data_IF_390893566111
#
_entry.id   IF_390893566111
#
_cell.length_a   1.000
_cell.length_b   1.000
_cell.length_c   1.000
_cell.angle_alpha   90.00
_cell.angle_beta   90.00
_cell.angle_gamma   90.00
#
_symmetry.space_group_name_H-M   'P 1'
#
loop_
_entity.id
_entity.type
_entity.pdbx_description
1 polymer ?
#
# COMPACT_ATOMS: atom_id res chain seq x y z
N UNK A 1 22.96 -25.91 14.38
CA UNK A 1 23.23 -25.16 12.71
C UNK A 1 22.36 -23.90 12.86
N UNK A 2 22.56 -22.84 13.35
CA UNK A 2 22.17 -21.65 13.65
C UNK A 2 21.50 -21.25 12.08
N UNK A 3 20.11 -21.74 11.82
CA UNK A 3 19.54 -21.37 10.47
C UNK A 3 19.53 -19.89 10.46
N UNK A 4 19.90 -19.33 8.93
CA UNK A 4 20.20 -18.00 8.45
C UNK A 4 18.98 -17.12 9.15
N UNK A 5 19.27 -16.19 9.88
CA UNK A 5 18.15 -15.46 10.70
C UNK A 5 16.94 -14.51 9.78
N UNK A 6 16.17 -14.62 9.51
CA UNK A 6 15.10 -13.85 8.72
C UNK A 6 15.05 -12.90 8.89
N UNK A 7 15.71 -11.39 8.16
CA UNK A 7 15.64 -10.23 8.43
C UNK A 7 14.35 -9.29 7.77
N UNK A 8 13.77 -8.35 8.33
CA UNK A 8 12.96 -7.73 7.80
C UNK A 8 13.33 -6.51 8.10
N UNK A 9 12.82 -5.70 6.87
CA UNK A 9 13.13 -4.19 6.32
C UNK A 9 12.17 -3.31 6.54
N UNK A 10 12.21 -2.23 7.77
CA UNK A 10 11.38 -1.09 7.06
C UNK A 10 11.48 -0.10 6.34
N UNK A 11 10.58 0.05 5.40
CA UNK A 11 11.19 1.24 4.54
C UNK A 11 10.09 2.22 4.99
N UNK A 12 10.64 3.44 4.96
CA UNK A 12 10.28 4.64 5.01
C UNK A 12 9.82 5.58 4.43
N UNK A 13 8.59 5.96 3.80
CA UNK A 13 8.24 7.02 2.15
C UNK A 13 7.92 8.35 2.87
N UNK A 14 8.72 9.65 2.17
CA UNK A 14 8.41 10.68 2.48
C UNK A 14 8.89 11.70 1.43
N UNK A 15 7.90 12.71 0.64
CA UNK A 15 7.50 13.29 -0.78
C UNK A 15 7.93 14.87 -1.18
N UNK A 16 7.62 15.78 0.68
CA UNK A 16 7.86 16.82 0.02
C UNK A 16 9.33 17.65 0.31
N UNK A 17 9.77 18.47 -0.85
CA UNK A 17 10.82 18.96 -1.12
C UNK A 17 10.45 20.47 -0.50
N UNK A 18 10.77 20.91 1.28
CA UNK A 18 10.25 22.46 1.08
C UNK A 18 11.05 22.83 0.69
N UNK A 19 10.25 24.52 0.30
CA UNK A 19 11.97 25.54 -0.92
C UNK A 19 12.47 25.73 0.69
N UNK A 20 13.49 25.17 0.79
CA UNK A 20 14.73 25.59 1.81
C UNK A 20 15.09 24.88 2.60
N UNK A 21 13.94 23.29 3.05
CA UNK A 21 14.52 22.77 4.08
C UNK A 21 14.08 21.39 3.45
N UNK A 22 15.03 20.04 4.17
CA UNK A 22 14.67 18.73 3.45
C UNK A 22 15.36 18.08 2.45
N UNK A 23 16.40 18.14 2.37
CA UNK A 23 17.23 17.21 1.82
C UNK A 23 16.63 15.67 2.33
N UNK A 24 16.87 14.73 1.29
CA UNK A 24 17.08 13.41 1.17
C UNK A 24 17.71 13.00 2.45
N UNK A 25 18.86 13.55 2.77
CA UNK A 25 20.22 13.44 3.65
C UNK A 25 19.11 13.52 5.27
N UNK A 26 18.75 14.94 4.96
CA UNK A 26 17.68 15.48 6.32
C UNK A 26 16.79 14.15 6.59
N UNK A 27 15.97 13.64 5.95
CA UNK A 27 15.19 12.76 5.87
C UNK A 27 15.44 11.27 6.27
N UNK A 28 16.82 11.07 5.57
CA UNK A 28 17.66 9.48 6.30
C UNK A 28 17.74 9.71 7.81
N UNK A 29 18.38 10.80 7.94
CA UNK A 29 18.66 11.03 9.66
C UNK A 29 17.56 10.83 10.31
N UNK A 30 16.59 11.56 9.78
CA UNK A 30 15.06 11.19 11.18
C UNK A 30 14.69 10.39 11.46
N UNK A 31 14.70 9.39 9.81
CA UNK A 31 14.41 7.69 9.76
C UNK A 31 15.36 7.07 10.57
N UNK A 32 16.70 7.48 10.97
CA UNK A 32 17.59 6.71 11.59
C UNK A 32 17.19 6.91 13.14
N UNK A 33 16.84 7.59 13.12
CA UNK A 33 16.41 7.78 15.15
C UNK A 33 15.33 7.43 15.37
N UNK A 34 14.16 7.85 14.38
CA UNK A 34 12.72 6.90 14.31
C UNK A 34 13.04 5.19 14.05
N UNK A 35 13.68 4.61 13.62
CA UNK A 35 13.81 3.35 13.71
C UNK A 35 14.38 2.60 14.86
N UNK A 36 15.68 3.34 15.48
CA UNK A 36 16.45 2.84 16.73
C UNK A 36 15.11 2.76 18.18
N UNK A 37 14.00 3.83 17.68
CA UNK A 37 12.95 3.35 18.63
C UNK A 37 12.07 2.59 18.35
N UNK A 38 12.22 2.16 17.24
CA UNK A 38 10.64 1.21 16.52
C UNK A 38 11.63 -0.35 17.01
N UNK A 39 12.98 -0.18 16.81
CA UNK A 39 13.30 -1.33 17.58
C UNK A 39 13.72 -1.98 18.98
N UNK A 40 13.64 -0.54 19.41
CA UNK A 40 13.83 -0.80 21.19
C UNK A 40 11.67 -1.06 21.59
N UNK A 41 11.27 -0.45 20.84
CA UNK A 41 9.30 -0.55 21.47
C UNK A 41 9.24 -2.02 20.63
N UNK A 42 9.68 -2.18 19.58
CA UNK A 42 9.32 -3.89 19.12
C UNK A 42 9.27 -5.24 19.93
N UNK A 43 11.33 -5.00 20.72
CA UNK A 43 11.83 -5.46 21.50
C UNK A 43 11.00 -5.80 22.71
N UNK A 44 10.46 -4.62 23.91
CA UNK A 44 9.30 -4.83 24.57
C UNK A 44 8.01 -5.61 24.74
N UNK A 45 7.56 -5.46 23.24
CA UNK A 45 6.39 -6.52 22.92
C UNK A 45 6.75 -7.58 22.99
N UNK A 46 5.95 -8.44 23.99
CA UNK A 46 5.60 -9.89 23.83
C UNK A 46 4.98 -10.38 22.68
N UNK A 47 4.04 -9.49 22.31
CA UNK A 47 2.42 -9.75 21.30
C UNK A 47 3.37 -9.49 19.81
N UNK A 48 4.16 -8.46 19.50
CA UNK A 48 5.01 -8.35 18.63
C UNK A 48 6.02 -9.46 18.00
N UNK A 49 6.91 -9.59 19.41
CA UNK A 49 7.71 -10.54 19.33
C UNK A 49 7.56 -12.27 18.84
N UNK A 50 6.36 -12.57 19.14
CA UNK A 50 5.52 -13.54 19.28
C UNK A 50 4.78 -13.69 17.59
N UNK A 51 4.66 -12.73 16.99
CA UNK A 51 3.31 -13.13 15.87
C UNK A 51 3.98 -12.28 14.75
N UNK A 52 4.90 -11.50 15.11
CA UNK A 52 6.03 -10.75 14.06
C UNK A 52 7.27 -11.39 14.03
N UNK A 53 7.85 -11.51 14.86
CA UNK A 53 9.36 -11.78 14.96
C UNK A 53 9.44 -13.48 15.22
N UNK A 54 8.47 -13.89 15.33
CA UNK A 54 7.99 -15.48 15.48
C UNK A 54 9.18 -16.16 16.58
N UNK A 55 9.31 -15.17 17.87
CA UNK A 55 9.96 -15.31 18.93
C UNK A 55 11.32 -15.49 18.27
N UNK A 56 12.34 -14.63 17.87
CA UNK A 56 13.53 -14.47 16.78
C UNK A 56 13.51 -15.53 15.55
N UNK A 57 12.90 -15.97 15.40
CA UNK A 57 13.45 -16.67 13.62
C UNK A 57 13.62 -15.78 12.94
N UNK A 58 12.77 -14.51 12.93
CA UNK A 58 13.09 -12.80 12.03
C UNK A 58 13.70 -11.81 13.01
N UNK A 59 14.67 -10.98 12.86
CA UNK A 59 15.01 -9.36 13.21
C UNK A 59 14.44 -8.46 12.17
N UNK A 60 14.64 -7.74 12.91
CA UNK A 60 13.84 -6.39 12.29
C UNK A 60 15.41 -5.97 11.86
N UNK A 61 15.58 -5.11 10.70
CA UNK A 61 17.17 -4.86 9.57
C UNK A 61 17.47 -3.82 10.81
N UNK A 62 18.50 -3.28 11.32
CA UNK A 62 18.89 -2.33 12.34
C UNK A 62 19.35 -1.08 11.41
N UNK A 63 19.35 -0.76 9.91
CA UNK A 63 19.61 -0.16 9.22
C UNK A 63 17.97 0.39 8.41
N UNK A 64 17.29 1.04 8.55
CA UNK A 64 16.44 1.56 7.86
C UNK A 64 16.64 2.10 6.20
N UNK A 65 15.37 1.62 5.58
CA UNK A 65 15.34 2.11 4.31
C UNK A 65 14.58 3.64 4.19
N UNK A 66 15.43 4.46 3.68
CA UNK A 66 14.36 6.11 3.68
C UNK A 66 14.54 5.85 1.88
N UNK A 67 13.10 6.07 1.30
CA UNK A 67 12.48 6.26 0.41
C UNK A 67 12.06 7.49 -0.18
N UNK A 68 12.60 8.61 -0.75
CA UNK A 68 12.72 9.88 -0.95
C UNK A 68 12.18 10.37 -2.16
N UNK A 69 11.37 10.61 -2.55
CA UNK A 69 10.74 10.71 -3.78
C UNK A 69 10.76 12.23 -4.14
N UNK A 70 10.28 12.91 -3.54
CA UNK A 70 10.49 14.74 -3.78
C UNK A 70 11.38 15.35 -4.62
N UNK A 71 12.55 14.67 -4.92
CA UNK A 71 13.76 15.48 -5.19
C UNK A 71 13.18 14.75 -7.20
N UNK A 72 12.40 13.91 -7.57
CA UNK A 72 12.01 13.42 -8.80
C UNK A 72 10.99 14.27 -9.32
N UNK A 73 11.05 15.45 -9.29
CA UNK A 73 10.34 16.58 -10.01
C UNK A 73 11.16 18.15 -10.40
N UNK A 74 10.53 18.15 -11.43
CA UNK A 74 11.24 19.77 -12.17
C UNK A 74 9.90 20.51 -11.71
N UNK A 75 10.69 21.97 -11.08
CA UNK A 75 10.21 22.91 -10.40
C UNK A 75 8.69 23.43 -11.15
N UNK A 76 8.98 23.27 -12.50
CA UNK A 76 7.58 23.53 -12.82
C UNK A 76 6.44 23.61 -12.79
N UNK A 77 6.36 21.81 -12.61
CA UNK A 77 5.04 20.97 -12.08
C UNK A 77 4.32 21.76 -11.18
N UNK A 78 5.60 21.53 -9.98
CA UNK A 78 4.98 21.83 -8.70
C UNK A 78 4.74 23.38 -8.40
N UNK A 79 5.33 24.60 -9.17
CA UNK A 79 5.03 25.88 -9.12
C UNK A 79 3.25 26.41 -9.76
N UNK A 80 3.21 25.26 -11.04
CA UNK A 80 1.96 25.34 -11.12
C UNK A 80 0.56 25.29 -10.15
N UNK A 81 0.58 24.14 -9.54
CA UNK A 81 -0.16 23.69 -8.69
C UNK A 81 0.07 24.28 -7.27
N UNK A 82 1.19 25.40 -7.01
CA UNK A 82 1.46 26.32 -6.14
C UNK A 82 0.71 27.75 -6.24
N UNK A 83 0.13 27.94 -7.51
CA UNK A 83 -0.40 28.89 -7.95
C UNK A 83 -2.01 29.14 -7.88
N UNK A 84 -2.32 27.89 -8.17
CA UNK A 84 -3.78 27.22 -7.81
C UNK A 84 -4.00 27.21 -6.50
N UNK A 85 -3.44 26.63 -5.87
CA UNK A 85 -3.43 26.74 -3.86
C UNK A 85 -3.01 28.04 -3.66
N UNK A 86 -2.85 29.36 -4.33
CA UNK A 86 -2.39 30.52 -3.57
C UNK A 86 -3.60 31.30 -2.82
N UNK A 87 -4.29 30.60 -3.03
CA UNK A 87 -6.06 30.81 -2.32
C UNK A 87 -5.82 30.72 -0.85
N UNK A 88 -4.97 29.35 -0.52
CA UNK A 88 -4.94 28.92 0.52
C UNK A 88 -3.85 29.48 1.98
N UNK A 89 -2.75 30.35 0.68
CA UNK A 89 -1.71 31.22 1.72
C UNK A 89 -2.44 32.51 1.99
N UNK A 90 -3.20 32.84 1.91
CA UNK A 90 -3.34 34.29 1.90
C UNK A 90 -3.72 34.60 3.89
N UNK A 91 -3.80 34.54 4.13
CA UNK A 91 -3.95 34.62 5.38
C UNK A 91 -2.89 35.37 6.32
N UNK A 92 -3.40 36.36 7.03
CA UNK A 92 -2.44 37.74 7.29
C UNK A 92 -2.01 37.18 9.15
N UNK A 93 -2.37 36.17 9.69
CA UNK A 93 -1.78 35.57 10.90
C UNK A 93 -0.92 34.43 10.94
N UNK A 94 0.17 34.38 11.37
CA UNK A 94 1.55 33.49 11.16
C UNK A 94 0.95 31.45 11.79
N UNK A 95 -0.23 31.52 12.59
CA UNK A 95 -0.72 30.27 13.31
C UNK A 95 -1.50 29.68 12.13
N UNK A 96 -2.53 30.38 11.30
CA UNK A 96 -3.40 29.90 9.89
C UNK A 96 -2.25 29.30 9.03
N UNK A 97 -0.98 30.41 8.68
CA UNK A 97 -0.20 30.19 7.74
C UNK A 97 0.56 29.22 7.45
N UNK A 98 0.96 28.46 8.92
CA UNK A 98 1.53 26.93 9.29
C UNK A 98 0.31 26.16 9.08
N UNK A 99 -0.48 26.12 9.41
CA UNK A 99 -1.34 25.39 8.91
C UNK A 99 -2.24 25.30 7.72
N UNK A 100 -2.14 25.97 6.97
CA UNK A 100 -2.90 26.55 5.71
C UNK A 100 -1.68 25.78 4.62
N UNK A 101 0.15 25.82 4.83
CA UNK A 101 0.41 25.49 3.94
C UNK A 101 1.06 24.19 4.45
N UNK A 102 1.04 23.37 5.11
CA UNK A 102 0.74 22.06 5.49
C UNK A 102 -0.20 21.21 4.68
N UNK A 103 -0.90 21.61 5.09
CA UNK A 103 -2.53 21.73 3.79
C UNK A 103 -2.39 22.02 2.40
N UNK A 104 -1.81 22.78 2.34
CA UNK A 104 -1.19 22.85 0.40
C UNK A 104 -0.39 22.43 0.42
N UNK A 105 0.72 21.68 1.02
CA UNK A 105 1.21 20.92 0.52
C UNK A 105 1.49 19.60 0.62
N UNK A 106 0.19 19.01 1.13
CA UNK A 106 -0.37 18.09 1.14
C UNK A 106 -1.45 17.77 -0.05
N UNK A 107 -2.21 18.22 -0.28
CA UNK A 107 -2.58 18.63 -1.49
C UNK A 107 -2.48 18.24 -2.80
N UNK A 108 -1.13 19.63 -2.54
CA UNK A 108 0.15 19.43 -3.91
C UNK A 108 0.38 17.95 -4.33
N UNK A 109 0.86 17.12 -3.46
CA UNK A 109 1.35 16.35 -3.57
C UNK A 109 -0.02 15.46 -3.39
N UNK A 110 -0.20 15.11 -2.88
CA UNK A 110 -1.68 14.53 -3.21
C UNK A 110 -2.48 14.41 -4.69
N UNK A 111 -2.53 15.31 -5.37
CA UNK A 111 -3.13 15.82 -6.75
C UNK A 111 -2.16 15.48 -7.65
N UNK A 112 -0.96 15.36 -7.03
CA UNK A 112 0.25 15.40 -8.11
C UNK A 112 0.47 13.57 -8.49
N UNK A 113 0.14 13.17 -7.24
CA UNK A 113 -0.03 11.18 -7.28
C UNK A 113 -1.21 10.44 -7.71
N UNK A 114 -2.47 11.81 -7.59
CA UNK A 114 -3.47 11.05 -8.22
C UNK A 114 -3.50 10.78 -9.83
N UNK A 115 -2.52 11.82 -10.68
CA UNK A 115 -2.50 11.27 -11.77
C UNK A 115 -1.87 9.42 -12.19
N UNK A 116 -2.32 8.71 -12.92
CA UNK A 116 -2.25 7.36 -12.97
C UNK A 116 -0.44 7.58 -13.50
N UNK A 117 -0.06 8.23 -14.50
CA UNK A 117 1.72 8.34 -14.91
C UNK A 117 2.37 8.41 -13.65
N UNK A 118 1.97 9.11 -12.50
CA UNK A 118 2.78 9.91 -11.79
C UNK A 118 3.02 9.00 -10.11
N UNK A 119 1.74 8.45 -10.02
CA UNK A 119 1.74 7.31 -8.96
C UNK A 119 2.47 5.96 -9.49
N UNK A 120 2.09 5.80 -10.51
CA UNK A 120 2.64 4.49 -10.99
C UNK A 120 4.22 4.14 -11.20
N UNK A 121 4.79 5.73 -11.92
CA UNK A 121 6.35 5.82 -11.90
C UNK A 121 6.74 5.49 -10.70
N UNK A 122 6.47 6.89 -9.45
CA UNK A 122 6.97 5.97 -8.11
C UNK A 122 6.70 5.02 -7.21
N UNK A 123 5.88 4.19 -7.73
CA UNK A 123 5.04 3.01 -7.66
C UNK A 123 6.07 1.92 -7.97
N UNK A 124 7.23 1.88 -9.04
CA UNK A 124 8.18 1.54 -9.94
C UNK A 124 9.10 1.33 -9.11
N UNK A 125 9.16 2.54 -8.67
CA UNK A 125 10.99 3.06 -8.34
C UNK A 125 10.85 2.66 -7.10
N UNK A 126 10.04 2.91 -6.13
CA UNK A 126 9.50 2.18 -4.72
C UNK A 126 9.49 0.37 -4.90
N UNK A 127 9.11 -0.10 -5.60
CA UNK A 127 9.09 -1.63 -6.26
C UNK A 127 10.81 -2.08 -6.50
N UNK A 128 11.19 -1.20 -6.89
CA UNK A 128 13.03 -1.55 -7.15
C UNK A 128 13.50 -1.32 -5.76
N UNK A 129 13.31 -0.63 -5.18
CA UNK A 129 14.26 -0.63 -3.73
C UNK A 129 13.73 -2.04 -3.12
N UNK A 130 12.16 -2.20 -2.99
CA UNK A 130 11.60 -3.24 -2.57
C UNK A 130 12.62 -4.42 -2.76
N UNK A 131 12.59 -4.82 -4.07
CA UNK A 131 12.84 -5.67 -4.64
C UNK A 131 14.60 -6.37 -4.33
N UNK A 132 15.36 -5.02 -4.51
CA UNK A 132 16.58 -5.14 -3.96
C UNK A 132 16.53 -5.69 -2.52
N UNK A 133 15.68 -5.26 -1.36
CA UNK A 133 15.41 -6.03 0.09
C UNK A 133 15.11 -7.62 0.13
N UNK A 134 14.35 -7.50 -1.27
CA UNK A 134 13.72 -9.10 -1.24
C UNK A 134 14.61 -10.06 -2.04
N UNK A 135 15.70 -9.64 -2.76
CA UNK A 135 16.87 -10.27 -3.57
C UNK A 135 17.81 -10.89 -2.70
N UNK A 136 18.13 -10.09 -0.98
CA UNK A 136 18.40 -10.55 -0.05
C UNK A 136 18.13 -11.22 0.41
N UNK A 137 16.81 -11.98 0.68
CA UNK A 137 16.00 -13.07 1.40
C UNK A 137 15.04 -12.15 2.51
N UNK A 138 15.23 -10.79 2.17
CA UNK A 138 14.64 -10.56 3.19
C UNK A 138 12.97 -9.99 3.13
N UNK A 139 12.04 -9.55 4.07
CA UNK A 139 10.45 -9.18 4.20
C UNK A 139 10.08 -7.93 4.32
N UNK A 140 9.46 -7.49 4.25
CA UNK A 140 9.36 -5.77 3.97
C UNK A 140 7.99 -5.53 5.04
N UNK A 141 8.24 -4.09 5.86
CA UNK A 141 7.24 -3.59 6.45
C UNK A 141 7.50 -2.35 5.91
N UNK A 142 6.01 -1.00 5.02
CA UNK A 142 6.25 -0.41 4.56
C UNK A 142 5.73 0.67 5.50
N UNK A 143 6.26 2.00 5.58
CA UNK A 143 5.60 3.09 6.50
C UNK A 143 5.44 3.97 5.49
N UNK A 144 4.28 4.49 5.24
CA UNK A 144 4.39 6.20 4.38
C UNK A 144 3.69 7.04 5.20
N UNK A 145 4.08 7.99 5.49
CA UNK A 145 3.92 9.17 5.95
C UNK A 145 3.48 10.06 5.13
N UNK A 146 2.26 11.14 5.39
CA UNK A 146 1.52 12.19 4.62
C UNK A 146 1.04 11.35 3.25
N UNK A 147 1.76 12.44 2.30
CA UNK A 147 2.14 12.08 0.85
C UNK A 147 2.46 10.46 0.47
N UNK A 148 3.28 10.17 1.25
CA UNK A 148 3.87 8.41 1.74
C UNK A 148 2.55 7.57 1.61
N UNK A 149 1.42 8.04 2.40
CA UNK A 149 0.64 7.00 2.67
C UNK A 149 -0.04 6.92 1.20
N UNK A 150 -0.21 7.88 0.26
CA UNK A 150 -0.37 7.65 -0.76
C UNK A 150 0.05 6.26 -1.57
N UNK A 151 1.36 7.25 -1.62
CA UNK A 151 2.32 6.04 -2.61
C UNK A 151 2.44 4.54 -1.68
N UNK A 152 2.23 4.59 -0.49
CA UNK A 152 1.91 3.06 0.05
C UNK A 152 0.60 2.51 -0.32
N UNK A 153 -0.76 2.86 -0.15
CA UNK A 153 -1.33 2.29 -0.76
C UNK A 153 -1.67 2.68 -2.09
N UNK A 154 -0.74 3.19 -3.56
CA UNK A 154 -0.97 3.07 -4.61
C UNK A 154 0.35 1.44 -5.19
N UNK A 155 1.47 1.39 -4.21
CA UNK A 155 1.79 0.55 -3.95
C UNK A 155 1.30 -0.74 -3.82
N UNK A 156 0.51 -0.77 -3.05
CA UNK A 156 -0.26 -1.96 -2.34
C UNK A 156 -1.42 -2.60 -3.76
N UNK A 157 -1.54 -1.67 -3.95
CA UNK A 157 -2.85 -1.93 -4.86
C UNK A 157 -2.21 -2.50 -6.60
N UNK A 158 -0.93 -1.76 -6.77
CA UNK A 158 -0.17 -2.37 -8.26
C UNK A 158 0.83 -3.50 -7.81
N UNK A 159 1.10 -3.54 -6.90
CA UNK A 159 2.33 -4.43 -6.42
C UNK A 159 1.98 -5.92 -6.07
N UNK A 160 0.82 -6.00 -5.22
CA UNK A 160 0.60 -7.27 -4.50
C UNK A 160 -0.35 -8.34 -5.05
N UNK A 161 -0.18 -9.54 -5.15
CA UNK A 161 -0.70 -10.32 -6.22
C UNK A 161 -2.21 -11.07 -5.69
N UNK A 162 -3.12 -9.83 -5.69
CA UNK A 162 -4.51 -10.49 -4.99
C UNK A 162 -5.51 -10.35 -5.91
N UNK A 163 -4.76 -10.46 -7.32
CA UNK A 163 -5.51 -10.83 -8.47
C UNK A 163 -5.94 -12.24 -8.90
N UNK A 164 -6.66 -13.16 -8.35
CA UNK A 164 -6.94 -14.60 -8.96
C UNK A 164 -7.75 -14.52 -10.51
N UNK A 165 -6.65 -14.39 -11.49
CA UNK A 165 -6.89 -14.94 -12.51
C UNK A 165 -8.27 -15.94 -13.13
N UNK A 166 -7.56 -16.92 -12.51
CA UNK A 166 -8.56 -18.37 -12.87
C UNK A 166 -9.57 -17.88 -12.69
N UNK A 167 -9.94 -17.05 -11.08
CA UNK A 167 -11.17 -17.06 -10.64
C UNK A 167 -11.55 -15.93 -11.76
N UNK A 168 -11.83 -14.71 -11.91
CA UNK A 168 -11.67 -13.74 -12.75
C UNK A 168 -12.24 -14.08 -14.39
N UNK A 169 -11.52 -15.32 -14.81
CA UNK A 169 -11.83 -15.92 -16.10
C UNK A 169 -12.71 -17.18 -16.08
N UNK A 170 -13.03 -17.53 -14.87
CA UNK A 170 -14.10 -18.53 -14.34
C UNK A 170 -15.36 -18.04 -14.80
N UNK A 171 -15.66 -16.30 -14.68
CA UNK A 171 -16.98 -15.73 -14.20
C UNK A 171 -17.19 -15.39 -16.10
N UNK A 172 -16.26 -15.56 -17.17
CA UNK A 172 -16.88 -15.24 -18.07
C UNK A 172 -17.12 -16.94 -19.08
N UNK A 173 -18.62 -17.22 -19.69
CA UNK A 173 -18.70 -18.42 -20.13
C UNK A 173 -18.00 -18.71 -21.39
N UNK A 174 -17.52 -17.50 -21.94
CA UNK A 174 -16.86 -17.44 -22.97
C UNK A 174 -15.40 -18.05 -23.09
N UNK A 175 -15.01 -18.01 -21.93
CA UNK A 175 -13.27 -18.24 -21.90
C UNK A 175 -12.98 -20.31 -21.96
N UNK A 176 -12.49 -20.28 -23.30
CA UNK A 176 -12.01 -21.46 -23.05
C UNK A 176 -11.43 -22.37 -21.98
N UNK A 177 -11.98 -23.88 -21.82
CA UNK A 177 -11.28 -24.49 -20.88
C UNK A 177 -9.72 -24.84 -20.64
N UNK A 178 -9.12 -24.85 -22.15
CA UNK A 178 -7.69 -24.71 -22.02
C UNK A 178 -6.68 -23.58 -21.42
N UNK A 179 -7.58 -22.54 -21.37
CA UNK A 179 -7.32 -21.22 -20.94
C UNK A 179 -7.89 -21.30 -19.12
N UNK A 180 -8.63 -21.52 -19.26
CA UNK A 180 -8.63 -21.53 -17.14
C UNK A 180 -7.81 -22.82 -16.93
N UNK A 181 -7.35 -24.06 -17.35
CA UNK A 181 -6.65 -25.16 -17.54
C UNK A 181 -4.68 -24.02 -16.92
N UNK A 182 -4.78 -23.40 -17.64
CA UNK A 182 -3.42 -22.47 -17.87
C UNK A 182 -3.06 -21.72 -16.93
N UNK A 183 -4.70 -21.04 -16.21
CA UNK A 183 -4.46 -20.05 -14.97
C UNK A 183 -4.53 -20.75 -13.61
N UNK A 184 -4.54 -21.90 -13.81
CA UNK A 184 -4.56 -23.15 -12.20
C UNK A 184 -2.94 -23.26 -11.65
N UNK A 185 -1.84 -22.64 -12.75
CA UNK A 185 -0.77 -22.74 -11.76
C UNK A 185 -0.04 -21.68 -11.22
N UNK A 186 0.07 -21.95 -9.98
CA UNK A 186 0.13 -20.70 -9.30
C UNK A 186 1.20 -19.96 -9.75
N UNK A 187 1.93 -19.90 -10.53
CA UNK A 187 3.08 -18.65 -11.21
C UNK A 187 2.39 -17.91 -12.05
N UNK A 188 1.24 -17.91 -12.37
CA UNK A 188 0.26 -17.22 -13.18
C UNK A 188 -1.01 -16.94 -12.64
N UNK A 189 -1.91 -18.07 -11.81
CA UNK A 189 -2.85 -17.61 -11.01
C UNK A 189 -2.82 -16.42 -10.37
N UNK A 190 -2.03 -15.72 -9.56
CA UNK A 190 -2.26 -14.99 -8.73
C UNK A 190 -1.23 -13.76 -9.55
N UNK A 191 -2.04 -12.67 -10.01
CA UNK A 191 -1.22 -11.88 -10.49
C UNK A 191 -1.31 -10.26 -9.80
N UNK A 192 -0.75 -9.26 -9.92
CA UNK A 192 -0.77 -7.72 -9.54
C UNK A 192 -1.31 -6.70 -11.03
N UNK A 193 -1.79 -5.86 -11.01
CA UNK A 193 -2.18 -4.71 -11.91
C UNK A 193 -0.82 -4.35 -12.40
N UNK A 194 0.21 -3.83 -11.97
CA UNK A 194 1.62 -3.56 -13.10
C UNK A 194 1.69 -4.81 -13.60
N UNK A 195 2.01 -6.40 -13.26
CA UNK A 195 2.27 -7.35 -14.36
C UNK A 195 1.18 -7.52 -15.06
N UNK A 196 -0.24 -6.93 -15.03
CA UNK A 196 -0.99 -7.14 -15.95
C UNK A 196 -0.93 -6.25 -17.54
N UNK A 197 -0.72 -5.11 -17.09
CA UNK A 197 -0.48 -3.67 -17.31
C UNK A 197 0.72 -4.02 -18.43
N UNK A 198 1.98 -4.32 -17.83
CA UNK A 198 3.26 -4.74 -18.65
C UNK A 198 3.40 -5.73 -19.52
N UNK A 199 2.21 -6.76 -19.27
CA UNK A 199 2.46 -8.21 -20.27
C UNK A 199 1.30 -7.49 -21.12
N UNK A 200 0.60 -6.92 -21.27
CA UNK A 200 -0.53 -5.72 -22.40
C UNK A 200 -1.94 -7.01 -22.27
N UNK A 201 -2.30 -7.35 -20.89
CA UNK A 201 -3.33 -8.51 -20.91
C UNK A 201 -4.43 -7.13 -20.72
N UNK A 202 -4.09 -6.07 -20.14
CA UNK A 202 -4.51 -5.05 -19.47
C UNK A 202 -4.38 -3.58 -19.95
N UNK A 203 -4.84 -2.64 -19.97
CA UNK A 203 -4.65 -0.86 -20.10
C UNK A 203 -5.77 -0.06 -19.18
N UNK A 204 -5.26 1.12 -19.10
CA UNK A 204 -5.98 2.51 -18.71
C UNK A 204 -7.23 2.80 -19.80
N UNK A 205 -8.10 2.98 -19.63
CA UNK A 205 -9.16 3.93 -20.58
C UNK A 205 -8.96 5.79 -20.26
N UNK A 206 -9.49 6.32 -21.08
CA UNK A 206 -9.21 7.39 -21.48
C UNK A 206 -9.94 8.28 -19.76
N UNK A 207 -10.58 6.79 -19.32
CA UNK A 207 -11.68 7.45 -18.13
C UNK A 207 -10.34 7.14 -16.83
N UNK A 208 -9.95 6.25 -17.06
CA UNK A 208 -8.87 5.72 -15.63
C UNK A 208 -9.38 4.42 -15.49
N UNK A 209 -10.50 3.36 -16.27
CA UNK A 209 -10.77 2.27 -16.04
C UNK A 209 -9.70 1.74 -16.46
N UNK A 210 -9.72 0.40 -15.78
CA UNK A 210 -8.87 -1.26 -16.10
C UNK A 210 -9.51 -1.42 -17.10
N UNK A 211 -9.54 -1.78 -18.55
CA UNK A 211 -9.76 -2.72 -19.10
C UNK A 211 -8.92 -3.76 -20.26
N UNK A 212 -9.29 -4.59 -21.09
CA UNK A 212 -8.58 -5.43 -21.81
C UNK A 212 -8.02 -4.74 -22.48
N UNK A 213 -7.11 -5.06 -23.02
CA UNK A 213 -5.84 -4.35 -23.96
C UNK A 213 -6.72 -4.33 -25.54
N UNK A 214 -7.47 -5.45 -25.81
CA UNK A 214 -8.62 -5.58 -27.20
C UNK A 214 -9.46 -5.28 -26.97
N UNK A 215 -9.88 -5.00 -25.61
CA UNK A 215 -11.19 -3.96 -25.96
C UNK A 215 -11.57 -2.47 -27.18
N UNK A 216 -11.87 -2.96 -28.36
CA UNK A 216 -12.15 -1.76 -29.07
C UNK A 216 -11.63 -1.73 -30.01
N UNK A 217 -10.56 -3.11 -30.59
CA UNK A 217 -10.06 -3.38 -32.01
C UNK A 217 -11.33 -4.25 -32.65
N UNK A 218 -11.27 -3.52 -33.30
CA UNK A 218 -12.54 -3.39 -34.73
C UNK A 218 -11.68 -4.34 -36.01
N UNK A 219 -12.01 -5.87 -35.57
CA UNK A 219 -11.82 -6.85 -36.55
C UNK A 219 -13.33 -7.03 -36.91
N UNK A 220 -13.01 -7.00 -38.48
CA UNK A 220 -14.81 -6.69 -39.41
C UNK A 220 -14.97 -8.40 -39.61
N UNK A 221 -13.95 -9.35 -38.77
CA UNK A 221 -14.50 -10.64 -39.12
C UNK A 221 -14.85 -11.18 -37.56
N UNK A 222 -15.80 -11.88 -37.09
CA UNK A 222 -15.77 -12.06 -35.67
C UNK A 222 -15.11 -13.32 -35.39
N UNK A 223 -14.99 -14.29 -36.30
CA UNK A 223 -14.43 -15.36 -35.80
C UNK A 223 -12.74 -15.28 -35.96
N UNK A 224 -12.29 -13.93 -36.25
CA UNK A 224 -11.14 -13.99 -36.41
C UNK A 224 -10.62 -12.94 -35.49
N UNK A 225 -11.45 -12.24 -34.98
CA UNK A 225 -11.47 -11.30 -33.57
C UNK A 225 -11.12 -12.34 -32.70
N UNK A 226 -12.18 -13.79 -32.24
CA UNK A 226 -12.06 -14.75 -31.51
C UNK A 226 -10.91 -15.56 -31.29
N UNK A 227 -10.35 -16.05 -32.81
CA UNK A 227 -9.44 -16.65 -32.51
C UNK A 227 -8.18 -15.82 -32.27
N UNK A 228 -7.81 -14.36 -32.73
CA UNK A 228 -6.81 -13.98 -32.16
C UNK A 228 -6.45 -13.50 -30.57
N UNK A 229 -7.69 -13.45 -30.42
CA UNK A 229 -7.93 -12.78 -28.89
C UNK A 229 -7.52 -13.78 -28.12
N UNK A 230 -8.09 -15.32 -28.80
CA UNK A 230 -7.50 -16.15 -27.83
C UNK A 230 -6.44 -16.62 -27.91
N UNK A 231 -5.50 -16.47 -29.23
CA UNK A 231 -4.13 -16.95 -28.92
C UNK A 231 -3.33 -15.64 -28.43
N UNK A 232 -3.57 -14.33 -28.88
CA UNK A 232 -2.82 -13.53 -28.18
C UNK A 232 -2.96 -13.84 -26.33
N UNK A 233 -3.87 -13.99 -26.18
CA UNK A 233 -4.48 -14.09 -24.53
C UNK A 233 -3.37 -15.47 -24.10
N UNK A 234 -3.48 -16.43 -24.63
CA UNK A 234 -2.69 -18.00 -24.66
C UNK A 234 -1.30 -16.95 -24.36
N UNK A 235 -1.13 -16.48 -25.86
CA UNK A 235 0.86 -15.78 -25.76
C UNK A 235 1.26 -15.14 -24.34
N UNK A 236 0.49 -14.28 -24.34
CA UNK A 236 0.44 -13.27 -22.92
C UNK A 236 0.42 -14.05 -21.49
N UNK A 237 -0.55 -14.70 -21.53
CA UNK A 237 -0.71 -15.66 -20.39
C UNK A 237 0.38 -17.07 -20.09
N UNK A 238 1.20 -17.42 -21.41
CA UNK A 238 2.79 -17.87 -20.65
C UNK A 238 3.50 -17.34 -20.77
N UNK A 239 3.81 -15.84 -20.96
CA UNK A 239 4.89 -14.97 -20.60
C UNK A 239 4.69 -14.20 -19.05
N UNK A 240 3.24 -14.68 -18.49
CA UNK A 240 2.83 -13.85 -16.98
C UNK A 240 4.02 -14.11 -15.85
N UNK A 241 4.25 -15.46 -16.03
CA UNK A 241 4.82 -15.59 -14.43
C UNK A 241 6.09 -14.56 -14.68
N UNK A 242 7.11 -14.29 -15.87
CA UNK A 242 8.12 -13.62 -15.67
C UNK A 242 7.70 -12.29 -15.28
N UNK A 243 6.40 -11.55 -15.56
CA UNK A 243 5.98 -10.35 -15.53
C UNK A 243 5.66 -10.01 -14.21
N UNK A 244 4.92 -11.53 -13.50
CA UNK A 244 4.60 -11.22 -12.08
C UNK A 244 5.88 -11.38 -11.29
N UNK A 245 6.97 -12.18 -11.93
CA UNK A 245 8.31 -12.04 -10.78
C UNK A 245 8.81 -10.90 -11.03
N UNK A 246 8.70 -9.83 -12.35
CA UNK A 246 9.34 -8.28 -12.20
C UNK A 246 8.77 -7.38 -11.17
N UNK A 247 7.68 -7.46 -11.42
CA UNK A 247 6.39 -6.14 -11.24
C UNK A 247 5.63 -6.69 -9.39
N UNK A 248 5.14 -7.85 -9.60
CA UNK A 248 4.51 -8.45 -7.92
C UNK A 248 5.48 -8.72 -7.07
N UNK A 249 5.15 -8.55 -5.63
CA UNK A 249 5.73 -8.74 -4.77
C UNK A 249 5.34 -10.30 -4.13
N UNK A 250 6.16 -10.88 -4.12
CA UNK A 250 6.34 -12.02 -3.95
C UNK A 250 5.56 -12.76 -2.66
N UNK A 251 4.59 -13.74 -2.54
CA UNK A 251 3.49 -13.55 -1.35
C UNK A 251 4.65 -13.92 -0.26
N UNK A 252 4.18 -13.63 0.91
CA UNK A 252 4.65 -13.98 2.18
C UNK A 252 5.66 -13.29 2.18
N UNK A 253 6.00 -11.88 1.13
CA UNK A 253 7.45 -11.42 1.80
C UNK A 253 6.47 -9.91 1.83
N UNK A 254 5.63 -9.15 1.96
CA UNK A 254 5.00 -7.96 2.76
C UNK A 254 4.67 -8.95 4.13
N UNK A 255 5.10 -7.79 5.69
CA UNK A 255 4.25 -8.02 6.61
C UNK A 255 3.48 -7.36 7.08
N UNK A 256 3.58 -6.00 6.74
CA UNK A 256 2.53 -5.17 7.26
C UNK A 256 3.20 -3.38 6.13
N UNK A 257 1.83 -2.53 6.49
CA UNK A 257 1.80 -1.69 5.87
C UNK A 257 1.07 -0.67 7.17
N UNK A 258 1.80 0.72 7.05
CA UNK A 258 1.40 1.48 8.15
C UNK A 258 1.51 2.58 7.48
N UNK A 259 0.72 3.55 7.90
CA UNK A 259 0.04 4.65 7.31
C UNK A 259 -0.01 5.83 8.01
N UNK A 260 0.93 7.32 8.42
CA UNK A 260 0.26 7.89 9.12
C UNK A 260 0.23 9.24 8.71
N UNK A 261 -0.76 10.16 9.67
CA UNK A 261 -1.18 11.67 8.65
C UNK A 261 -1.88 11.50 7.41
N UNK A 262 -2.03 10.79 6.98
CA UNK A 262 -2.88 10.05 5.78
C UNK A 262 -4.09 11.23 5.01
N UNK A 263 -3.74 11.55 4.26
CA UNK A 263 -4.99 12.46 3.21
C UNK A 263 -5.82 11.33 2.27
N UNK A 264 -5.64 10.13 2.48
CA UNK A 264 -6.01 9.26 1.65
C UNK A 264 -7.58 8.97 1.85
N UNK A 265 -8.63 9.46 2.91
CA UNK A 265 -9.62 9.25 2.71
C UNK A 265 -10.24 10.63 2.31
N UNK A 266 -9.68 11.95 1.86
CA UNK A 266 -10.19 13.04 1.04
C UNK A 266 -10.07 12.68 -0.42
N UNK A 267 -8.37 12.41 -0.81
CA UNK A 267 -8.66 12.22 -1.96
C UNK A 267 -8.33 10.90 -2.87
N UNK A 268 -8.98 9.36 -1.94
CA UNK A 268 -9.29 8.69 -2.56
C UNK A 268 -10.93 8.95 -2.87
N UNK A 269 -11.59 9.60 -3.31
CA UNK A 269 -12.92 10.12 -3.26
C UNK A 269 -13.50 9.79 -4.70
N UNK A 270 -12.45 9.22 -5.62
CA UNK A 270 -12.60 10.18 -6.98
C UNK A 270 -12.43 8.27 -7.60
N UNK A 271 -11.95 7.25 -7.49
CA UNK A 271 -11.36 5.98 -7.97
C UNK A 271 -12.80 5.78 -8.98
N UNK A 272 -12.20 5.28 -10.08
CA UNK A 272 -13.71 4.49 -10.78
C UNK A 272 -14.02 3.18 -10.29
N UNK A 273 -15.30 2.74 -10.95
CA UNK A 273 -16.07 1.49 -10.38
C UNK A 273 -14.49 0.44 -9.55
N UNK A 274 -13.97 0.30 -10.90
CA UNK A 274 -12.78 -0.39 -10.63
C UNK A 274 -11.65 -0.51 -9.76
N UNK A 275 -11.78 0.64 -9.63
CA UNK A 275 -10.51 0.62 -8.16
C UNK A 275 -11.15 0.77 -6.98
N UNK A 276 -12.41 1.00 -7.04
CA UNK A 276 -13.11 0.34 -5.94
C UNK A 276 -12.99 -1.38 -5.62
N UNK A 277 -13.35 -2.08 -6.57
CA UNK A 277 -13.78 -3.33 -7.05
C UNK A 277 -12.43 -4.09 -6.61
N UNK A 278 -11.19 -3.89 -6.97
CA UNK A 278 -9.52 -3.64 -6.46
C UNK A 278 -9.37 -3.59 -5.29
N UNK A 279 -9.62 -2.47 -5.06
CA UNK A 279 -9.50 -2.48 -3.31
C UNK A 279 -10.13 -3.30 -2.27
N UNK A 280 -11.64 -3.64 -2.76
CA UNK A 280 -11.88 -5.21 -1.84
C UNK A 280 -10.90 -5.80 -1.81
N UNK A 281 -10.71 -6.45 -3.18
CA UNK A 281 -9.76 -7.42 -3.58
C UNK A 281 -8.52 -7.59 -2.87
N UNK A 282 -7.75 -6.44 -2.60
CA UNK A 282 -6.76 -6.32 -2.09
C UNK A 282 -6.95 -6.49 -0.30
N UNK A 283 -8.17 -5.92 -0.12
CA UNK A 283 -8.38 -5.83 1.42
C UNK A 283 -8.45 -7.75 1.76
N UNK A 284 -9.09 -8.57 0.78
CA UNK A 284 -9.14 -9.68 1.40
C UNK A 284 -7.48 -10.32 0.92
N UNK A 285 -7.28 -9.97 0.14
CA UNK A 285 -5.58 -10.64 -0.02
C UNK A 285 -4.91 -10.23 1.68
N UNK A 286 -5.33 -8.85 2.25
CA UNK A 286 -4.20 -8.82 3.41
C UNK A 286 -5.04 -9.54 4.47
N UNK A 287 -5.54 -10.16 4.34
CA UNK A 287 -6.71 -10.83 5.47
C UNK A 287 -6.00 -12.02 5.40
N UNK A 288 -6.00 -12.80 4.15
CA UNK A 288 -5.75 -13.79 3.66
C UNK A 288 -4.30 -14.28 4.01
N UNK A 289 -3.12 -13.13 3.82
CA UNK A 289 -2.11 -13.36 3.74
C UNK A 289 -1.09 -12.85 4.95
N UNK A 290 -1.71 -12.75 6.03
CA UNK A 290 -1.24 -12.28 7.34
C UNK A 290 -0.86 -10.88 7.11
N UNK A 291 -1.00 -10.05 6.40
CA UNK A 291 -0.77 -8.40 6.28
C UNK A 291 -1.25 -7.75 7.24
N UNK A 292 -0.49 -6.97 8.05
CA UNK A 292 -0.81 -5.89 9.39
C UNK A 292 -1.17 -4.78 8.43
N UNK A 293 -2.42 -4.19 8.81
CA UNK A 293 -2.79 -2.93 7.89
C UNK A 293 -2.59 -1.58 9.35
N UNK A 294 -1.51 -0.98 9.84
CA UNK A 294 -2.15 0.07 10.78
C UNK A 294 -2.45 1.47 9.84
N UNK A 295 -3.32 2.36 10.53
CA UNK A 295 -3.74 3.57 10.24
C UNK A 295 -3.92 3.81 11.28
N UNK A 296 -2.67 5.42 11.35
CA UNK A 296 -2.33 5.68 12.70
C UNK A 296 -2.71 7.21 12.87
N UNK A 297 -3.02 8.09 13.30
CA UNK A 297 -3.12 9.69 13.02
C UNK A 297 -3.02 10.35 14.54
N UNK A 298 -2.39 11.17 14.27
CA UNK A 298 -2.39 11.85 15.72
C UNK A 298 -3.67 12.71 15.75
N UNK A 299 -4.46 13.06 17.09
CA UNK A 299 -5.74 13.43 17.32
C UNK A 299 -5.55 15.21 16.62
N UNK A 300 -4.66 15.82 16.59
CA UNK A 300 -4.59 17.40 16.13
C UNK A 300 -4.13 17.21 14.93
N UNK A 301 -4.09 16.11 13.94
CA UNK A 301 -3.67 16.10 12.77
C UNK A 301 -4.81 16.69 11.63
N UNK A 302 -4.29 18.20 10.97
CA UNK A 302 -5.12 18.39 10.55
C UNK A 302 -5.52 18.00 8.80
N UNK A 303 -4.23 16.71 8.50
CA UNK A 303 -4.92 16.45 7.79
C UNK A 303 -4.92 14.41 7.94
N UNK A 304 -4.21 13.77 8.94
CA UNK A 304 -4.69 12.61 9.12
C UNK A 304 -6.39 12.95 9.43
N UNK A 305 -6.89 11.87 8.41
CA UNK A 305 -8.05 11.32 8.28
C UNK A 305 -8.28 9.67 9.03
N UNK A 306 -9.02 9.54 9.92
CA UNK A 306 -9.40 8.47 10.29
C UNK A 306 -10.07 7.33 8.92
N UNK A 307 -9.42 6.02 8.91
CA UNK A 307 -9.99 5.43 7.90
C UNK A 307 -11.42 4.86 8.41
N UNK A 308 -12.76 4.96 7.68
CA UNK A 308 -13.75 5.02 8.22
C UNK A 308 -14.40 3.35 8.18
N UNK A 309 -13.60 2.16 7.92
CA UNK A 309 -14.23 0.82 8.09
C UNK A 309 -13.64 0.01 9.25
N UNK A 310 -13.88 -0.56 9.89
CA UNK A 310 -13.55 -1.55 10.25
C UNK A 310 -13.45 -2.80 9.90
N UNK A 311 -12.76 -4.10 10.29
CA UNK A 311 -12.66 -5.11 9.74
C UNK A 311 -13.80 -5.77 9.40
N UNK A 312 -14.70 -6.13 10.69
CA UNK A 312 -15.82 -7.01 10.37
C UNK A 312 -16.91 -5.81 9.20
N UNK A 313 -16.84 -4.65 8.75
CA UNK A 313 -17.39 -3.96 8.07
C UNK A 313 -16.52 -4.05 7.18
N UNK A 314 -15.15 -4.11 6.32
CA UNK A 314 -15.08 -4.63 4.83
C UNK A 314 -15.05 -6.12 4.79
N UNK A 315 -14.95 -6.94 5.55
CA UNK A 315 -14.93 -8.71 5.47
C UNK A 315 -16.80 -8.04 4.66
N UNK A 316 -17.39 -7.84 5.66
CA UNK A 316 -19.34 -7.82 5.02
C UNK A 316 -19.42 -7.42 3.39
N UNK A 317 -18.37 -6.27 3.27
CA UNK A 317 -18.29 -6.19 2.39
C UNK A 317 -17.84 -6.19 1.34
N UNK A 318 -16.56 -7.33 0.91
CA UNK A 318 -15.77 -8.24 0.38
C UNK A 318 -16.75 -9.38 -0.10
N UNK A 319 -17.63 -9.92 1.14
CA UNK A 319 -18.24 -11.12 1.01
C UNK A 319 -19.47 -10.93 0.46
N UNK A 320 -19.97 -9.29 0.55
CA UNK A 320 -21.56 -9.35 -0.46
C UNK A 320 -21.25 -8.81 -1.58
N UNK A 321 -20.41 -8.05 -1.98
CA UNK A 321 -20.32 -7.22 -3.39
C UNK A 321 -19.50 -8.65 -4.02
N UNK A 322 -18.15 -9.15 -3.94
CA UNK A 322 -18.12 -9.32 -4.70
C UNK A 322 -18.20 -11.29 -4.80
N UNK A 323 -19.26 -11.47 -3.65
CA UNK A 323 -19.14 -13.02 -3.50
C UNK A 323 -18.54 -14.10 -3.17
N UNK A 324 -17.51 -13.79 -2.46
CA UNK A 324 -16.02 -14.72 -2.55
C UNK A 324 -16.09 -14.63 -0.67
N UNK A 325 -15.98 -15.72 -0.16
CA UNK A 325 -15.49 -16.46 1.17
C UNK A 325 -14.19 -15.67 1.65
N UNK A 326 -13.92 -14.72 2.54
CA UNK A 326 -12.80 -14.45 3.26
C UNK A 326 -12.08 -15.83 4.21
N UNK A 327 -11.25 -16.00 3.81
CA UNK A 327 -10.58 -16.98 4.67
C UNK A 327 -9.10 -16.14 5.88
N UNK A 328 -9.79 -15.39 6.67
CA UNK A 328 -8.89 -14.77 7.64
C UNK A 328 -7.58 -15.99 7.75
N UNK A 329 -6.20 -15.39 7.98
CA UNK A 329 -4.99 -15.91 8.16
C UNK A 329 -4.25 -15.50 9.35
N UNK A 330 -5.00 -14.26 10.16
CA UNK A 330 -3.78 -13.07 10.90
C UNK A 330 -4.18 -11.57 10.36
N UNK A 331 -4.35 -11.56 8.89
CA UNK A 331 -4.20 -9.86 8.65
C UNK A 331 -4.92 -9.49 9.07
N UNK A 332 -4.98 -7.82 9.09
CA UNK A 332 -6.07 -7.31 10.11
C UNK A 332 -5.80 -5.93 9.59
N UNK A 333 -6.75 -4.56 9.74
CA UNK A 333 -7.01 -3.18 9.71
C UNK A 333 -6.87 -2.71 10.62
N UNK A 334 -6.16 -1.74 11.39
CA UNK A 334 -6.37 -1.20 12.77
C UNK A 334 -6.25 0.26 12.45
N UNK A 335 -7.62 1.07 12.85
CA UNK A 335 -7.52 2.13 12.95
C UNK A 335 -6.90 3.20 14.17
N UNK A 336 -5.72 3.40 14.55
CA UNK A 336 -5.35 3.48 15.88
C UNK A 336 -5.26 5.45 15.81
N UNK A 337 -6.64 5.82 15.29
CA UNK A 337 -6.59 7.43 15.50
C UNK A 337 -6.84 7.99 16.64
N UNK A 338 -6.74 8.88 16.76
CA UNK A 338 -7.38 9.88 17.92
C UNK A 338 -5.87 9.96 19.39
N UNK A 339 -4.73 9.95 18.42
CA UNK A 339 -3.61 9.85 19.99
C UNK A 339 -3.60 11.35 20.64
N UNK A 340 -3.68 11.36 21.26
CA UNK A 340 -3.48 12.99 22.18
C UNK A 340 -2.79 13.27 22.81
N UNK A 341 -1.18 12.51 22.43
CA UNK A 341 -0.06 12.82 23.24
C UNK A 341 1.32 13.31 22.49
N UNK A 342 1.25 14.36 23.14
CA UNK A 342 2.76 14.32 22.97
C UNK A 342 2.82 15.38 21.25
N UNK A 343 2.03 15.76 20.81
CA UNK A 343 2.22 16.99 19.60
C UNK A 343 0.78 17.48 19.85
N UNK A 344 0.48 19.04 19.31
CA UNK A 344 -0.65 19.31 19.05
C UNK A 344 -1.01 19.67 17.69
N UNK A 345 -2.17 20.86 17.41
CA UNK A 345 -2.29 21.42 15.74
C UNK A 345 -0.91 21.56 14.78
N UNK A 346 -0.12 21.96 15.76
CA UNK A 346 0.70 23.01 14.67
C UNK A 346 2.00 21.90 14.53
N UNK A 347 1.96 20.28 15.43
CA UNK A 347 3.21 19.42 14.96
C UNK A 347 2.14 18.30 14.96
N UNK A 348 1.52 17.72 14.73
CA UNK A 348 0.36 16.77 14.81
C UNK A 348 0.44 15.92 13.75
N UNK A 349 0.72 16.62 12.64
CA UNK A 349 1.45 16.12 10.98
C UNK A 349 2.69 15.52 11.26
N UNK A 350 3.35 16.67 11.92
CA UNK A 350 4.83 16.27 11.97
C UNK A 350 5.54 15.36 13.19
N UNK A 351 4.65 14.45 14.04
CA UNK A 351 4.52 14.27 15.23
C UNK A 351 5.34 12.95 15.10
N UNK A 352 5.74 12.32 14.06
CA UNK A 352 6.48 11.17 13.85
C UNK A 352 8.06 11.77 13.59
N UNK A 353 8.28 12.92 13.18
CA UNK A 353 9.57 13.34 13.30
C UNK A 353 10.14 14.04 14.95
N UNK A 354 9.09 15.15 15.40
CA UNK A 354 8.83 15.54 16.48
C UNK A 354 9.30 14.65 17.62
N UNK A 355 8.37 13.73 17.57
CA UNK A 355 8.24 13.05 18.40
C UNK A 355 8.20 10.95 18.30
N UNK A 356 9.87 10.98 17.92
CA UNK A 356 10.01 9.60 16.83
C UNK A 356 9.38 8.25 18.02
N UNK A 357 10.31 8.91 19.36
CA UNK A 357 9.78 7.67 20.62
C UNK A 357 8.78 7.41 20.87
N UNK A 358 7.33 8.36 20.71
CA UNK A 358 5.97 8.05 21.22
C UNK A 358 5.19 7.68 19.63
N UNK A 359 5.56 8.15 18.61
CA UNK A 359 5.40 7.67 17.53
C UNK A 359 5.59 6.12 17.20
N UNK A 360 6.83 5.45 17.45
CA UNK A 360 7.26 4.12 17.48
C UNK A 360 6.10 3.71 18.65
N UNK A 361 6.10 3.72 19.54
CA UNK A 361 5.47 3.31 20.73
C UNK A 361 3.91 3.37 20.32
N UNK A 362 3.74 3.77 19.46
CA UNK A 362 2.13 3.96 19.18
C UNK A 362 1.95 2.91 18.13
N UNK A 363 3.27 2.68 16.88
CA UNK A 363 3.13 1.67 15.57
C UNK A 363 2.90 0.41 16.34
N UNK A 364 3.57 0.14 17.82
CA UNK A 364 3.52 -1.54 18.43
C UNK A 364 2.14 -1.57 19.07
N UNK A 365 1.71 -0.48 20.17
CA UNK A 365 0.57 -0.14 20.31
C UNK A 365 -0.87 -0.58 19.09
N UNK A 366 -0.55 0.21 18.02
CA UNK A 366 -1.48 0.02 17.14
C UNK A 366 -1.66 -1.75 16.63
N UNK A 367 -0.28 -2.05 16.70
CA UNK A 367 -0.31 -3.91 16.09
C UNK A 367 -1.13 -4.23 17.57
N UNK A 368 -0.39 -4.03 18.69
CA UNK A 368 -1.26 -4.99 19.63
C UNK A 368 -2.67 -4.95 19.84
N UNK A 369 -3.04 -3.84 19.60
CA UNK A 369 -4.78 -3.86 19.95
C UNK A 369 -5.07 -4.27 18.93
N UNK A 370 -4.80 -3.82 17.37
CA UNK A 370 -5.42 -4.84 16.59
C UNK A 370 -5.18 -5.97 16.56
N UNK A 371 -4.25 -6.81 16.66
CA UNK A 371 -3.84 -8.56 17.20
C UNK A 371 -5.32 -8.81 18.06
N UNK A 372 -5.33 -8.31 19.22
CA UNK A 372 -6.25 -8.77 20.83
C UNK A 372 -7.55 -8.36 20.17
N UNK A 373 -8.32 -7.23 19.46
CA UNK A 373 -9.30 -6.96 18.90
C UNK A 373 -9.86 -8.15 17.77
N UNK A 374 -9.03 -8.36 17.05
CA UNK A 374 -9.48 -9.47 15.87
C UNK A 374 -8.67 -10.70 15.50
N UNK A 375 -7.43 -10.55 15.54
CA UNK A 375 -6.80 -12.28 15.38
C UNK A 375 -6.99 -12.91 16.59
N UNK A 376 -7.20 -12.41 17.86
CA UNK A 376 -6.68 -13.20 18.91
C UNK A 376 -8.13 -14.01 19.54
N UNK A 377 -9.18 -13.48 19.16
CA UNK A 377 -11.18 -13.82 19.07
C UNK A 377 -10.87 -14.96 18.13
N UNK A 378 -10.38 -14.92 16.83
CA UNK A 378 -10.44 -15.67 15.59
C UNK A 378 -9.95 -16.88 16.33
N UNK A 379 -8.24 -17.20 16.55
CA UNK A 379 -7.71 -18.23 16.83
C UNK A 379 -7.96 -18.88 18.39
N UNK A 380 -9.22 -17.92 19.50
CA UNK A 380 -9.05 -18.81 20.59
C UNK A 380 -10.88 -19.55 19.94
N UNK A 381 -11.39 -19.04 19.26
CA UNK A 381 -12.67 -19.84 18.52
C UNK A 381 -12.06 -21.12 18.04
N UNK A 382 -11.20 -20.76 16.66
CA UNK A 382 -10.44 -22.28 16.36
C UNK A 382 -9.97 -23.21 17.16
N UNK A 383 -10.00 -23.10 18.15
CA UNK A 383 -9.37 -23.97 19.58
C UNK A 383 -10.21 -24.44 20.04
N UNK A 384 -11.02 -23.85 20.39
CA UNK A 384 -12.27 -24.31 21.52
C UNK A 384 -13.16 -24.96 20.50
N UNK A 385 -13.04 -25.78 19.42
CA UNK A 385 -13.52 -26.62 18.06
C UNK A 385 -13.01 -27.78 17.87
N UNK A 386 -12.15 -27.72 18.57
CA UNK A 386 -10.74 -28.94 18.29
C UNK A 386 -10.85 -29.94 19.74
#
# INVERSE_FOLDING_TARGET
>A
MAGDEKVIDFIYIHGVKYSGEGREDDFAEQVSELHTYVLEEAAQSEIFQQNVLKDGQYSLNSDPIAFYWGDQFGESELNFLDVQLAWLKESKSGLVSGIQKTVAHVMRDGFWLAKPQNHRKVSLKLHQTIQASLDKGHQVVILGHSAGSIVTHYYALYHLPYIDLHEVASQDPETPPESLDALKDPKVRYSCIEALIESDLVRFDKNGNLTAFLDGVDMKDKDQLQQFEQAYTQEKVAQLADYNQKFCIPKDRLKGLVTFGSPNAILSSKGGQSEGDLGLRLFKHAFEQNIFWLHINHHDDVIGFPFPFKNEEVLRIVEKVEGITVTPKGGFFFNYSGIKKGANFLNGHFWYFKKPKKFSKAIIDAYEQGYYQWVHPIQADAMSHR
#
